data_IF_658925312588
#
_entry.id   IF_658925312588
#
_cell.length_a   1.000
_cell.length_b   1.000
_cell.length_c   1.000
_cell.angle_alpha   90.00
_cell.angle_beta   90.00
_cell.angle_gamma   90.00
#
_symmetry.space_group_name_H-M   'P 1'
#
loop_
_entity.id
_entity.type
_entity.pdbx_description
1 polymer ?
#
# COMPACT_ATOMS: atom_id res chain seq x y z
N UNK A 1 17.14 8.92 -10.17
CA UNK A 1 16.86 7.75 -9.36
C UNK A 1 15.12 8.24 -8.71
N UNK A 2 14.21 7.55 -9.17
CA UNK A 2 12.70 7.77 -8.70
C UNK A 2 12.42 7.11 -7.14
N UNK A 3 11.68 8.38 -6.94
CA UNK A 3 11.41 7.95 -5.22
C UNK A 3 10.45 7.12 -4.85
N UNK A 4 10.65 6.21 -4.16
CA UNK A 4 9.45 5.02 -3.59
C UNK A 4 7.98 5.23 -3.73
N UNK A 5 7.46 4.37 -3.63
CA UNK A 5 5.56 5.12 -3.84
C UNK A 5 5.57 5.12 -2.03
N UNK A 6 6.51 4.56 -1.28
CA UNK A 6 6.39 4.98 -0.01
C UNK A 6 6.71 6.42 0.12
N UNK A 7 8.06 6.36 -0.12
CA UNK A 7 8.03 8.17 0.20
C UNK A 7 7.52 9.50 -0.48
N UNK A 8 6.55 9.19 -1.79
CA UNK A 8 5.73 10.06 -2.62
C UNK A 8 4.56 9.55 -1.55
N UNK A 9 3.92 8.74 -0.88
CA UNK A 9 2.78 8.78 0.07
C UNK A 9 3.05 8.71 1.45
N UNK A 10 4.29 9.08 2.15
CA UNK A 10 4.73 9.31 3.15
C UNK A 10 3.74 10.04 3.56
N UNK A 11 3.58 11.29 3.91
CA UNK A 11 2.39 11.72 4.31
C UNK A 11 1.00 11.49 4.33
N UNK A 12 0.98 10.47 3.44
CA UNK A 12 -0.91 9.98 3.57
C UNK A 12 -0.75 8.64 3.48
N UNK A 13 -0.19 8.24 5.37
CA UNK A 13 0.23 6.74 5.50
C UNK A 13 -1.04 5.85 4.83
N UNK A 14 -2.32 5.97 5.12
CA UNK A 14 -3.04 4.94 4.31
C UNK A 14 -2.90 4.64 3.39
N UNK A 15 -2.82 5.78 2.24
CA UNK A 15 -2.63 5.77 0.98
C UNK A 15 -0.69 4.50 0.56
N UNK A 16 0.27 5.43 1.70
CA UNK A 16 1.19 4.21 1.36
C UNK A 16 1.08 3.09 1.70
N UNK A 17 0.10 2.23 2.32
CA UNK A 17 -0.07 0.75 2.89
C UNK A 17 -1.09 0.49 1.58
N UNK A 18 -1.83 1.08 1.17
CA UNK A 18 -2.52 0.74 -0.07
C UNK A 18 -1.97 0.12 -1.36
N UNK A 19 -0.37 1.04 -1.72
CA UNK A 19 0.54 1.00 -1.91
C UNK A 19 1.35 -0.08 -2.19
N UNK A 20 1.43 -0.57 -1.02
CA UNK A 20 2.26 -1.36 -0.60
C UNK A 20 1.63 -2.57 -0.62
N UNK A 21 0.54 -2.97 -0.60
CA UNK A 21 -0.60 -4.20 -0.58
C UNK A 21 -0.71 -4.34 -1.96
N UNK A 22 -0.60 -3.44 -2.64
CA UNK A 22 -0.77 -3.54 -4.65
C UNK A 22 0.83 -3.88 -4.87
N UNK A 23 1.41 -3.80 -4.26
CA UNK A 23 2.97 -4.13 -4.71
C UNK A 23 3.33 -5.61 -4.58
N UNK A 24 2.20 -6.51 -3.97
CA UNK A 24 1.99 -7.59 -3.54
C UNK A 24 2.01 -8.10 -5.23
N UNK A 25 3.25 -9.37 -5.60
CA UNK A 25 3.04 -10.10 -7.06
C UNK A 25 3.07 -9.23 -8.16
N UNK A 26 3.15 -7.76 -8.02
CA UNK A 26 3.44 -7.06 -8.84
C UNK A 26 4.75 -6.15 -8.79
N UNK A 27 4.88 -5.29 -10.11
CA UNK A 27 5.86 -4.46 -10.37
C UNK A 27 5.55 -2.96 -9.95
N UNK A 28 6.49 -2.35 -9.85
CA UNK A 28 6.43 -1.04 -9.55
C UNK A 28 5.57 -0.20 -10.83
N UNK A 29 6.29 -0.64 -12.43
CA UNK A 29 5.16 0.12 -13.19
C UNK A 29 4.05 -0.31 -13.13
N UNK A 30 3.62 -1.49 -13.14
CA UNK A 30 1.97 -2.11 -12.70
C UNK A 30 1.04 -1.10 -12.48
N UNK A 31 1.70 -0.85 -10.71
CA UNK A 31 1.34 0.33 -9.78
C UNK A 31 1.28 1.49 -10.13
N UNK A 32 2.63 2.21 -10.60
CA UNK A 32 2.06 3.19 -11.19
C UNK A 32 1.14 3.81 -12.49
N UNK A 33 0.70 2.76 -13.66
CA UNK A 33 -0.45 2.59 -14.07
C UNK A 33 -1.53 3.24 -13.63
N UNK A 34 -1.66 2.58 -12.17
CA UNK A 34 -3.22 2.63 -12.16
C UNK A 34 -3.67 3.44 -10.51
N UNK A 35 -2.34 3.74 -10.05
CA UNK A 35 -2.71 4.39 -8.69
C UNK A 35 -2.86 5.84 -8.77
N UNK A 36 -3.02 6.76 -9.80
CA UNK A 36 -3.31 8.18 -10.22
C UNK A 36 -4.68 7.78 -10.27
N UNK A 37 -5.25 7.09 -11.25
CA UNK A 37 -6.79 7.04 -10.96
C UNK A 37 -7.83 6.00 -10.12
N UNK A 38 -7.23 5.40 -9.37
CA UNK A 38 -7.20 4.66 -7.91
C UNK A 38 -7.69 5.74 -7.26
N UNK A 39 -6.84 6.69 -7.11
CA UNK A 39 -6.69 7.08 -6.02
C UNK A 39 -7.61 8.86 -5.99
N UNK A 40 -7.88 8.94 -7.77
CA UNK A 40 -8.57 10.34 -8.05
C UNK A 40 -10.12 9.64 -7.70
N UNK A 41 -10.68 8.55 -7.79
CA UNK A 41 -11.56 7.78 -7.49
C UNK A 41 -12.31 7.37 -6.07
N UNK A 42 -10.88 7.33 -5.49
CA UNK A 42 -11.20 6.52 -3.89
C UNK A 42 -10.02 7.69 -3.31
N UNK A 43 -10.10 8.87 -2.95
CA UNK A 43 -8.87 9.40 -2.55
C UNK A 43 -9.08 9.43 -0.64
N UNK A 44 -9.86 8.81 -0.42
CA UNK A 44 -9.16 8.50 0.87
C UNK A 44 -9.68 7.32 1.60
N UNK A 45 -10.11 6.58 2.67
CA UNK A 45 -10.24 5.52 3.36
C UNK A 45 -12.01 5.08 3.49
N UNK A 46 -12.35 6.57 3.43
CA UNK A 46 -13.65 6.34 4.01
C UNK A 46 -14.58 5.90 2.53
N UNK A 47 -13.84 7.07 1.03
CA UNK A 47 -14.58 6.25 -0.65
C UNK A 47 -14.05 5.33 -0.72
N UNK A 48 -12.81 4.89 -0.38
CA UNK A 48 -12.74 2.81 -0.13
C UNK A 48 -13.02 2.23 0.51
N UNK A 49 -13.95 2.37 1.44
CA UNK A 49 -15.08 1.72 1.97
C UNK A 49 -16.24 1.74 1.25
N UNK A 50 -16.45 2.73 0.57
CA UNK A 50 -18.18 2.81 -0.11
C UNK A 50 -18.09 2.15 -1.47
N UNK A 51 -16.80 1.72 -2.30
CA UNK A 51 -16.53 1.34 -3.52
C UNK A 51 -17.09 0.08 -3.94
N UNK A 52 -17.66 0.38 -4.58
CA UNK A 52 -18.37 -0.29 -5.70
C UNK A 52 -17.28 -1.49 -6.43
N UNK A 53 -17.07 -2.61 -5.39
CA UNK A 53 -16.41 -3.84 -6.12
C UNK A 53 -16.06 -4.09 -7.19
N UNK A 54 -17.20 -3.80 -8.20
CA UNK A 54 -16.77 -4.20 -9.88
C UNK A 54 -15.96 -2.76 -10.34
N UNK A 55 -16.61 -1.72 -10.00
CA UNK A 55 -15.92 -0.43 -10.23
C UNK A 55 -14.55 -0.42 -9.68
N UNK A 56 -14.01 -0.49 -8.70
CA UNK A 56 -12.39 -0.62 -8.19
C UNK A 56 -12.02 -1.85 -8.99
N UNK A 57 -12.59 -3.04 -8.99
CA UNK A 57 -12.14 -4.59 -9.38
C UNK A 57 -11.43 -4.28 -11.40
N UNK A 58 -12.66 -2.93 -12.00
CA UNK A 58 -12.00 -2.38 -12.96
C UNK A 58 -10.34 -1.77 -13.39
N UNK A 59 -10.86 -0.83 -12.23
CA UNK A 59 -9.02 0.23 -12.14
C UNK A 59 -7.90 -1.18 -11.83
N UNK A 60 -8.06 -2.04 -10.91
CA UNK A 60 -7.25 -2.89 -10.36
C UNK A 60 -6.68 -3.94 -11.59
N UNK A 61 -7.71 -4.05 -13.12
CA UNK A 61 -7.41 -5.03 -14.12
C UNK A 61 -5.73 -5.12 -14.42
N UNK A 62 -4.73 -4.20 -14.51
CA UNK A 62 -3.61 -4.48 -15.19
C UNK A 62 -3.08 -5.08 -14.03
N UNK A 63 -3.22 -5.42 -12.75
CA UNK A 63 -2.61 -5.91 -11.81
C UNK A 63 -2.84 -7.41 -11.69
N UNK A 64 -3.63 -7.95 -12.46
CA UNK A 64 -4.22 -9.07 -11.93
C UNK A 64 -4.98 -9.70 -10.30
N UNK A 65 -5.61 -10.53 -10.42
CA UNK A 65 -5.78 -10.81 -9.03
C UNK A 65 -6.94 -9.59 -8.56
N UNK A 66 -7.73 -8.78 -9.69
CA UNK A 66 -7.97 -7.68 -9.50
C UNK A 66 -9.65 -7.87 -8.31
N UNK A 67 -10.19 -8.61 -8.58
CA UNK A 67 -11.27 -9.48 -7.62
C UNK A 67 -11.05 -9.23 -6.62
N UNK A 68 -10.07 -9.72 -5.96
CA UNK A 68 -9.29 -10.03 -5.06
C UNK A 68 -9.10 -9.24 -4.14
N UNK A 69 -7.64 -8.34 -5.39
CA UNK A 69 -7.40 -7.37 -4.43
C UNK A 69 -8.66 -6.25 -3.90
N UNK A 70 -9.58 -5.82 -5.01
CA UNK A 70 -10.41 -5.12 -4.58
C UNK A 70 -11.15 -5.12 -3.02
N UNK A 71 -11.14 -6.32 -3.36
CA UNK A 71 -11.87 -6.88 -1.62
C UNK A 71 -10.73 -6.67 -0.20
N UNK A 72 -9.67 -7.19 -0.88
CA UNK A 72 -8.59 -6.51 0.25
C UNK A 72 -8.36 -5.22 0.48
N UNK A 73 -8.51 -3.95 -0.51
CA UNK A 73 -8.56 -3.17 -0.68
C UNK A 73 -9.78 -2.70 0.39
N UNK A 74 -10.80 -3.09 -0.09
CA UNK A 74 -12.15 -2.43 0.79
C UNK A 74 -11.45 -2.94 2.33
N UNK A 75 -11.40 -4.14 2.62
CA UNK A 75 -11.66 -4.18 3.84
C UNK A 75 -10.25 -4.09 4.81
N UNK A 76 -9.14 -3.94 4.24
CA UNK A 76 -8.06 -3.21 4.93
C UNK A 76 -8.39 -1.99 5.33
N UNK A 77 -8.78 -0.86 4.84
CA UNK A 77 -9.38 0.08 4.73
C UNK A 77 -10.89 0.59 5.75
N UNK A 78 -11.44 -0.61 5.53
CA UNK A 78 -12.44 -0.33 6.91
C UNK A 78 -11.95 -1.01 8.33
N UNK A 79 -10.99 -1.44 8.24
CA UNK A 79 -9.92 -2.23 9.38
C UNK A 79 -9.20 -0.78 10.26
N UNK A 80 -8.81 0.07 8.87
CA UNK A 80 -8.22 1.07 8.95
C UNK A 80 -8.44 1.85 9.88
N UNK A 81 -10.22 2.40 9.51
CA UNK A 81 -10.97 3.28 10.21
C UNK A 81 -11.57 3.28 11.02
N UNK A 82 -11.74 1.86 11.59
CA UNK A 82 -12.06 1.19 13.24
C UNK A 82 -10.82 1.22 14.01
N UNK A 83 -9.39 1.49 13.51
CA UNK A 83 -8.43 1.62 14.40
C UNK A 83 -7.82 0.06 14.51
N UNK A 84 -6.40 0.48 15.34
CA UNK A 84 -5.90 -0.87 14.85
C UNK A 84 -4.62 -0.29 16.01
N UNK A 85 -4.12 -1.53 16.81
CA UNK A 85 -2.48 -1.35 17.84
C UNK A 85 -1.51 -1.58 16.55
N UNK A 86 -1.75 -3.07 16.22
CA UNK A 86 -0.29 -3.24 15.70
C UNK A 86 -1.05 -3.03 14.37
N UNK A 87 0.08 -2.99 13.19
CA UNK A 87 -0.27 -2.89 11.75
C UNK A 87 -0.43 -3.46 11.19
N UNK A 88 0.24 -5.07 11.86
CA UNK A 88 -0.34 -6.28 11.15
C UNK A 88 -1.37 -6.72 11.76
N UNK A 89 -1.92 -6.27 12.25
CA UNK A 89 -3.46 -6.61 12.63
C UNK A 89 -4.64 -6.78 10.96
N UNK A 90 -3.85 -5.84 10.30
CA UNK A 90 -4.12 -4.65 9.18
C UNK A 90 -5.20 -6.10 8.37
N UNK A 91 -5.80 -5.97 7.50
CA UNK A 91 -6.23 -7.45 6.61
C UNK A 91 -4.83 -6.94 5.31
N UNK A 92 -4.51 -8.03 4.48
CA UNK A 92 -3.59 -7.35 3.33
C UNK A 92 -1.89 -7.16 4.11
N UNK A 93 -1.79 -7.19 5.33
CA UNK A 93 -0.14 -6.40 5.69
C UNK A 93 0.42 -7.38 5.89
N UNK A 94 1.33 -7.78 4.68
CA UNK A 94 2.68 -8.64 5.38
C UNK A 94 4.02 -8.41 5.85
N UNK A 95 5.09 -8.60 5.72
CA UNK A 95 6.16 -8.78 5.66
C UNK A 95 6.86 -7.04 5.45
N UNK A 96 6.79 -6.83 3.44
CA UNK A 96 6.77 -6.23 3.30
C UNK A 96 6.07 -4.23 3.95
N UNK A 97 4.84 -4.65 3.60
CA UNK A 97 4.22 -3.57 4.13
C UNK A 97 4.68 -3.06 5.55
N UNK A 98 4.38 -3.92 6.73
CA UNK A 98 5.13 -4.07 7.95
C UNK A 98 6.37 -3.27 8.03
N UNK A 99 7.50 -3.63 7.07
CA UNK A 99 8.80 -3.23 7.27
C UNK A 99 9.19 -1.85 6.63
N UNK A 100 7.81 -1.29 5.61
CA UNK A 100 7.83 -0.40 5.55
C UNK A 100 6.67 0.93 6.15
N UNK A 101 6.05 0.62 6.66
CA UNK A 101 5.47 0.96 7.78
C UNK A 101 6.42 1.68 8.75
N UNK A 102 7.29 0.59 9.60
CA UNK A 102 8.59 0.90 10.66
C UNK A 102 9.47 1.67 10.14
N UNK A 103 9.57 1.65 7.97
CA UNK A 103 10.97 2.84 7.91
C UNK A 103 10.17 4.25 7.77
N UNK A 104 9.06 4.28 7.32
CA UNK A 104 8.34 5.09 6.96
C UNK A 104 7.17 6.15 7.75
N UNK A 105 6.85 5.42 8.31
CA UNK A 105 6.21 6.14 9.57
C UNK A 105 6.29 5.65 11.12
N UNK A 106 7.05 5.44 11.71
CA UNK A 106 7.67 5.14 12.28
C UNK A 106 9.48 5.53 12.76
N UNK A 107 10.16 5.59 11.40
CA UNK A 107 11.46 6.46 11.79
C UNK A 107 12.13 5.41 12.03
N UNK A 108 11.70 3.95 11.76
CA UNK A 108 12.92 2.96 12.41
C UNK A 108 13.68 2.24 11.42
N UNK A 109 15.06 3.06 11.58
CA UNK A 109 15.90 2.57 10.88
C UNK A 109 16.40 1.26 10.63
N UNK A 110 16.34 0.74 12.05
CA UNK A 110 17.14 -0.60 12.08
C UNK A 110 16.35 -1.80 11.98
N UNK A 111 15.08 -1.92 11.09
CA UNK A 111 14.40 -3.20 10.69
C UNK A 111 15.66 -3.74 9.33
N UNK A 112 15.24 -5.11 9.31
CA UNK A 112 16.59 -6.01 8.57
C UNK A 112 15.07 -6.40 7.58
N UNK A 113 14.35 -5.60 6.40
CA UNK A 113 13.77 -6.59 5.48
C UNK A 113 14.66 -7.11 4.66
N UNK A 114 13.88 -8.32 4.01
CA UNK A 114 13.89 -9.02 2.96
C UNK A 114 14.08 -8.37 1.37
N UNK A 115 12.77 -7.76 1.37
CA UNK A 115 12.87 -6.72 0.23
C UNK A 115 14.04 -6.14 0.23
N UNK A 116 14.69 -6.43 -1.72
CA UNK A 116 15.45 -5.97 -1.69
C UNK A 116 15.59 -4.17 -2.07
N UNK A 117 14.44 -3.53 -2.23
CA UNK A 117 14.12 -2.42 -2.28
C UNK A 117 14.47 -1.57 -1.29
N UNK A 118 13.54 -1.94 -0.58
CA UNK A 118 14.04 -1.94 1.12
C UNK A 118 15.53 -1.61 1.87
N UNK A 119 16.04 -2.71 1.27
CA UNK A 119 17.65 -3.11 1.99
C UNK A 119 18.05 -2.02 0.85
N UNK A 120 17.95 -1.41 -0.58
CA UNK A 120 18.98 -0.22 -1.10
C UNK A 120 18.38 0.93 -0.69
N UNK A 121 17.40 1.24 0.15
CA UNK A 121 16.73 2.47 0.80
C UNK A 121 17.83 2.97 2.13
N UNK A 122 17.47 1.62 2.43
CA UNK A 122 18.45 1.45 3.94
C UNK A 122 19.72 2.27 3.85
N UNK A 123 20.40 1.54 3.12
CA UNK A 123 22.35 1.52 2.99
C UNK A 123 22.14 2.74 1.99
N UNK A 124 20.96 3.80 1.30
CA UNK A 124 21.49 4.96 1.06
C UNK A 124 21.25 6.37 1.95
N UNK A 125 20.23 5.57 3.26
CA UNK A 125 19.67 6.64 4.21
C UNK A 125 20.70 6.44 6.05
N UNK A 126 20.74 5.23 6.28
CA UNK A 126 22.52 5.05 6.95
C UNK A 126 23.76 5.48 6.23
#
# INVERSE_FOLDING_TARGET
VRPLLQEIYQDDPWKMLVCCILLNLTKRQQVDGIRHELFYKYPTEYEMIEADEDELSEILKPLGLYRKRAKTLIKFSWMWVNGFSDVMELYGIGQYARDSWEIFQMNNMDVKPTDKVLLAYLDIVN
#
